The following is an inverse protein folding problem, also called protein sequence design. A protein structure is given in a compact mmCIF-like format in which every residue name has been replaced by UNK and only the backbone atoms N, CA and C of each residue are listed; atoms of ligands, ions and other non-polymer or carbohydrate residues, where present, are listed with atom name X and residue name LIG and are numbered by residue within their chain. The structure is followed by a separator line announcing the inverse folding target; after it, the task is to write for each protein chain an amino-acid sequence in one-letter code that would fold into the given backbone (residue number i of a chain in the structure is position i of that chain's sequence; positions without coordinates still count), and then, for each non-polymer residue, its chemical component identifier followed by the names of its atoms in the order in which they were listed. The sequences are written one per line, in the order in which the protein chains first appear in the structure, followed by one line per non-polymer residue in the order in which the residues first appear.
data_IF_971182828000
#
_entry.id   IF_971182828000
#
_cell.length_a   1.000
_cell.length_b   1.000
_cell.length_c   1.000
_cell.angle_alpha   90.00
_cell.angle_beta   90.00
_cell.angle_gamma   90.00
#
_symmetry.space_group_name_H-M   'P 1'
#
loop_
_entity.id
_entity.type
_entity.pdbx_description
1 polymer ?
#
# COMPACT_ATOMS: atom_id res chain seq x y z
N UNK A 1 0.31 13.96 -23.62
CA UNK A 1 -0.53 12.77 -23.61
C UNK A 1 -0.60 12.65 -21.22
N UNK A 2 -1.73 12.90 -21.17
CA UNK A 2 -1.38 13.11 -19.65
C UNK A 2 -1.63 11.97 -18.99
N UNK A 3 -1.27 11.47 -17.49
CA UNK A 3 -1.96 10.18 -17.26
C UNK A 3 -2.26 10.76 -15.60
N UNK A 4 -3.77 10.18 -15.38
CA UNK A 4 -3.43 10.36 -14.19
C UNK A 4 -3.93 8.73 -13.31
N UNK A 5 -3.76 8.03 -12.23
CA UNK A 5 -3.98 7.41 -11.31
C UNK A 5 -4.87 7.65 -9.87
N UNK A 6 -6.22 7.30 -9.70
CA UNK A 6 -7.08 7.97 -8.74
C UNK A 6 -6.85 6.36 -8.09
N UNK A 7 -6.89 5.96 -6.57
CA UNK A 7 -7.04 5.10 -5.62
C UNK A 7 -8.34 5.40 -4.71
N UNK A 8 -9.32 4.77 -5.10
CA UNK A 8 -10.36 5.66 -4.53
C UNK A 8 -11.23 4.76 -2.89
N UNK A 9 -10.70 3.19 -3.14
CA UNK A 9 -11.51 2.47 -2.31
C UNK A 9 -10.00 1.89 -1.06
N UNK A 10 -9.59 3.04 -0.04
CA UNK A 10 -8.95 2.94 0.81
C UNK A 10 -9.59 1.97 1.79
N UNK A 11 -8.75 1.37 2.64
CA UNK A 11 -9.26 0.27 3.87
C UNK A 11 -8.14 0.63 4.92
N UNK A 12 -8.67 1.44 5.98
CA UNK A 12 -8.16 1.66 6.98
C UNK A 12 -7.75 0.52 8.06
N UNK A 13 -6.77 0.53 7.95
CA UNK A 13 -6.49 -0.73 9.30
C UNK A 13 -6.79 -0.90 10.39
N UNK A 14 -7.31 0.45 10.80
CA UNK A 14 -8.03 0.20 12.38
C UNK A 14 -9.35 -0.46 12.21
N UNK A 15 -9.94 0.18 11.21
CA UNK A 15 -11.24 -0.09 10.90
C UNK A 15 -11.67 -1.52 10.14
N UNK A 16 -10.78 -2.11 9.30
CA UNK A 16 -10.98 -3.16 8.65
C UNK A 16 -9.77 -4.79 8.38
N UNK A 17 -8.74 -4.14 9.19
CA UNK A 17 -7.52 -5.08 10.20
C UNK A 17 -6.34 -5.48 8.14
N UNK A 18 -5.76 -5.82 8.54
CA UNK A 18 -4.91 -5.83 7.48
C UNK A 18 -5.70 -6.68 5.91
N UNK A 19 -4.67 -6.63 5.25
CA UNK A 19 -5.67 -7.39 4.06
C UNK A 19 -5.07 -9.01 4.03
N UNK A 20 -5.59 -9.86 3.13
CA UNK A 20 -5.06 -11.44 3.07
C UNK A 20 -3.24 -11.19 2.86
N UNK A 21 -3.02 -12.22 3.51
CA UNK A 21 -1.59 -12.96 3.09
C UNK A 21 -1.33 -13.03 1.43
N UNK A 22 -0.33 -12.21 0.62
CA UNK A 22 0.13 -12.63 -0.64
C UNK A 22 -0.80 -11.21 -1.18
N UNK A 23 -1.78 -10.44 -0.61
CA UNK A 23 -2.03 -9.55 -1.46
C UNK A 23 -1.77 -8.49 -2.03
N UNK A 24 -1.50 -8.05 -2.90
CA UNK A 24 -0.83 -6.97 -3.25
C UNK A 24 -1.83 -5.30 -3.34
N UNK A 25 -0.84 -4.27 -3.08
CA UNK A 25 -1.97 -3.39 -1.99
C UNK A 25 -1.36 -2.18 -2.53
N UNK A 26 -1.71 -1.10 -3.30
CA UNK A 26 -0.97 0.30 -2.68
C UNK A 26 -1.08 0.44 -1.01
N UNK A 27 -0.11 0.93 -0.14
CA UNK A 27 -0.16 0.70 1.06
C UNK A 27 0.46 2.72 1.23
N UNK A 28 -0.38 2.64 2.52
CA UNK A 28 0.02 4.66 3.26
C UNK A 28 0.25 4.21 4.62
N UNK A 29 1.75 4.80 4.93
CA UNK A 29 1.88 4.85 6.81
C UNK A 29 2.61 6.10 6.71
N UNK A 30 2.85 5.81 7.97
CA UNK A 30 2.86 7.25 8.80
C UNK A 30 4.60 7.59 8.99
N UNK A 31 5.45 8.33 7.98
CA UNK A 31 7.01 8.46 8.37
C UNK A 31 6.99 8.99 9.99
N UNK A 32 8.84 8.66 10.33
CA UNK A 32 9.17 9.65 10.94
C UNK A 32 8.78 10.72 11.41
N UNK A 33 8.46 11.68 10.53
CA UNK A 33 8.48 13.52 10.02
C UNK A 33 6.51 13.60 10.34
N UNK A 34 5.83 12.42 10.82
CA UNK A 34 4.61 12.63 10.93
C UNK A 34 4.00 13.11 9.15
N UNK A 35 4.38 12.62 8.49
CA UNK A 35 4.08 12.60 6.94
C UNK A 35 3.76 11.18 6.55
N UNK A 36 2.61 11.57 5.43
CA UNK A 36 2.44 10.25 5.15
C UNK A 36 2.79 9.96 4.12
N UNK A 37 3.44 8.59 3.75
CA UNK A 37 4.17 7.97 2.58
C UNK A 37 3.48 6.66 2.11
N UNK A 38 3.60 6.44 0.48
CA UNK A 38 2.96 5.50 -0.14
C UNK A 38 4.11 4.63 -0.83
N UNK A 39 3.05 3.37 -0.89
CA UNK A 39 4.51 2.50 -2.07
C UNK A 39 3.13 1.80 -2.61
N UNK A 40 3.70 0.90 -3.57
CA UNK A 40 2.78 -0.62 -3.94
C UNK A 40 3.98 -1.74 -3.36
N UNK A 41 3.16 -3.09 -2.51
CA UNK A 41 3.86 -4.11 -1.82
C UNK A 41 3.09 -5.03 -1.70
N UNK A 42 3.32 -6.22 -1.48
CA UNK A 42 2.99 -7.40 -0.53
C UNK A 42 2.39 -7.51 0.33
N UNK A 43 1.82 -7.97 1.10
CA UNK A 43 1.66 -8.60 2.37
C UNK A 43 2.00 -9.67 2.62
N UNK A 44 2.78 -9.69 3.92
CA UNK A 44 3.15 -11.18 4.48
C UNK A 44 2.88 -11.32 6.07
N UNK A 45 1.82 -12.58 5.97
CA UNK A 45 0.81 -12.10 7.17
C UNK A 45 1.79 -12.63 8.06
N UNK A 46 2.62 -14.28 7.77
CA UNK A 46 3.42 -14.87 9.28
C UNK A 46 4.78 -13.92 9.83
N UNK A 47 5.07 -13.42 8.91
CA UNK A 47 6.42 -11.85 9.29
C UNK A 47 5.75 -10.89 9.52
N UNK A 48 4.37 -10.12 9.46
CA UNK A 48 3.53 -9.27 9.80
C UNK A 48 4.34 -8.06 9.19
N UNK A 49 4.31 -8.07 7.93
CA UNK A 49 5.19 -6.51 7.16
C UNK A 49 4.51 -6.50 5.66
N UNK A 50 5.02 -5.70 5.03
CA UNK A 50 4.38 -5.26 3.90
C UNK A 50 5.91 -5.45 3.52
N UNK A 51 6.09 -5.80 2.01
CA UNK A 51 7.40 -5.84 1.19
C UNK A 51 7.02 -5.24 0.05
N UNK A 52 7.72 -4.08 -0.54
CA UNK A 52 7.74 -3.53 -2.05
C UNK A 52 9.74 -3.93 -2.37
N UNK A 53 9.24 -4.13 -3.56
CA UNK A 53 10.62 -4.35 -4.12
C UNK A 53 10.80 -3.14 -5.08
N UNK A 54 11.59 -2.27 -4.76
CA UNK A 54 11.90 -1.25 -5.69
C UNK A 54 13.27 -1.65 -6.42
N UNK A 55 13.49 -2.04 -7.09
CA UNK A 55 14.58 -3.01 -8.03
C UNK A 55 15.79 -3.22 -7.10
N UNK A 56 17.02 -2.51 -7.22
CA UNK A 56 18.26 -3.25 -6.59
C UNK A 56 17.92 -2.66 -4.95
N UNK A 57 16.99 -2.92 -4.40
CA UNK A 57 16.71 -3.12 -3.41
C UNK A 57 14.92 -3.38 -2.68
N UNK A 58 14.98 -4.08 -1.29
CA UNK A 58 13.76 -4.31 -1.00
C UNK A 58 13.62 -3.24 -0.18
N UNK A 59 12.29 -3.00 0.39
CA UNK A 59 11.24 -1.93 1.75
C UNK A 59 10.62 -3.03 2.29
N UNK A 60 10.84 -2.68 3.86
CA UNK A 60 9.84 -3.77 4.54
C UNK A 60 9.31 -2.15 5.25
N UNK A 61 7.78 -2.76 5.44
CA UNK A 61 7.22 -1.64 6.19
C UNK A 61 6.26 -2.56 6.97
N UNK A 62 6.67 -2.47 8.66
CA UNK A 62 5.71 -2.99 9.18
C UNK A 62 4.72 -2.66 9.26
N UNK A 63 3.61 -3.78 9.47
CA UNK A 63 2.20 -3.48 9.80
C UNK A 63 1.91 -2.61 10.92
N UNK A 64 2.36 -2.57 12.04
CA UNK A 64 2.30 -0.95 12.74
C UNK A 64 1.81 0.38 12.19
N UNK A 65 2.84 -0.30 11.18
CA UNK A 65 3.07 1.70 10.84
C UNK A 65 2.43 2.03 9.61
N UNK A 66 1.33 1.01 8.77
CA UNK A 66 1.00 1.42 8.04
C UNK A 66 -0.84 1.49 8.43
N UNK A 67 -1.22 2.47 7.66
CA UNK A 67 -2.57 3.46 8.61
C UNK A 67 -3.75 2.79 7.32
N UNK A 68 -3.11 2.40 6.33
CA UNK A 68 -3.99 2.24 5.07
C UNK A 68 -3.26 1.52 3.92
N UNK A 69 -4.70 0.82 3.36
CA UNK A 69 -4.58 -0.24 2.32
C UNK A 69 -5.16 -0.32 1.17
N UNK A 70 -4.93 -0.23 -0.30
CA UNK A 70 -6.03 -0.26 -1.29
C UNK A 70 -5.75 -1.68 -2.45
N UNK A 71 -6.75 -2.77 -2.70
CA UNK A 71 -6.02 -3.84 -3.28
C UNK A 71 -5.86 -3.37 -4.93
N UNK A 72 -4.45 -3.45 -5.21
CA UNK A 72 -4.28 -3.09 -6.52
C UNK A 72 -4.76 -4.25 -7.82
N UNK A 73 -4.99 -3.52 -8.99
CA UNK A 73 -5.76 -3.72 -9.85
C UNK A 73 -7.23 -3.97 -9.78
N UNK A 74 -7.72 -3.22 -8.65
CA UNK A 74 -9.12 -3.34 -8.30
C UNK A 74 -9.72 -1.89 -7.73
N UNK A 75 -8.96 -1.66 -6.92
CA UNK A 75 -9.26 -0.29 -6.28
C UNK A 75 -9.02 1.29 -6.90
N UNK A 76 -8.40 0.89 -8.76
CA UNK A 76 -7.61 2.08 -9.20
C UNK A 76 -8.51 2.64 -10.02
N UNK A 77 -8.40 3.72 -10.33
CA UNK A 77 -8.59 4.36 -11.78
C UNK A 77 -7.66 4.97 -12.60
N UNK A 78 -7.62 4.72 -14.06
CA UNK A 78 -6.44 5.28 -14.74
C UNK A 78 -6.91 5.80 -16.06
N UNK A 79 -6.66 7.09 -15.89
CA UNK A 79 -7.48 7.79 -17.28
C UNK A 79 -6.12 8.16 -18.17
N UNK A 80 -6.39 8.48 -19.16
CA UNK A 80 -5.67 9.28 -20.36
C UNK A 80 -5.89 10.46 -20.57
N UNK A 81 -5.79 11.86 -21.02
CA UNK A 81 -6.04 12.78 -21.76
C UNK A 81 -4.84 12.88 -22.55
#
# INVERSE_FOLDING_TARGET
MNFNLSVQKWHLVSEKGLPKDGTWCFLVWKSAKDEYEWTIGGYNETEKYFYANLGLGGMIVDTDEVVAWAELFKDETFTAE
#
